data_IF_583988729686
#
_entry.id   IF_583988729686
#
_cell.length_a   1.000
_cell.length_b   1.000
_cell.length_c   1.000
_cell.angle_alpha   90.00
_cell.angle_beta   90.00
_cell.angle_gamma   90.00
#
_symmetry.space_group_name_H-M   'P 1'
#
loop_
_entity.id
_entity.type
_entity.pdbx_description
1 polymer ?
#
# COMPACT_ATOMS: atom_id res chain seq x y z
N UNK A 1 23.54 47.04 27.13
CA UNK A 1 23.30 45.74 27.54
C UNK A 1 22.00 45.69 26.93
N UNK A 2 21.09 46.90 26.22
CA UNK A 2 19.82 46.69 25.47
C UNK A 2 20.36 46.55 24.21
N UNK A 3 21.37 46.42 23.40
CA UNK A 3 21.80 46.44 22.35
C UNK A 3 22.21 44.49 21.96
N UNK A 4 22.20 44.28 22.96
CA UNK A 4 22.91 42.23 23.25
C UNK A 4 21.65 41.60 22.89
N UNK A 5 20.40 42.17 23.19
CA UNK A 5 19.58 41.32 23.55
C UNK A 5 18.70 41.65 21.96
N UNK A 6 18.40 42.30 21.47
CA UNK A 6 18.00 42.45 20.23
C UNK A 6 18.61 41.62 19.45
N UNK A 7 19.48 41.28 19.50
CA UNK A 7 20.46 40.32 17.63
C UNK A 7 20.45 38.76 18.24
N UNK A 8 20.08 38.64 19.84
CA UNK A 8 19.95 36.91 20.13
C UNK A 8 18.35 36.50 19.69
N UNK A 9 17.25 37.59 20.00
CA UNK A 9 16.03 37.76 19.35
C UNK A 9 16.21 37.26 18.03
N UNK A 10 16.88 37.98 16.85
CA UNK A 10 16.72 37.92 15.24
C UNK A 10 17.20 37.01 15.19
N UNK A 11 18.42 36.75 15.96
CA UNK A 11 19.14 35.29 15.05
C UNK A 11 18.48 33.85 15.66
N UNK A 12 17.38 33.61 16.85
CA UNK A 12 16.23 32.31 17.29
C UNK A 12 15.17 32.73 16.20
N UNK A 13 14.91 34.01 15.25
CA UNK A 13 14.03 33.50 14.63
C UNK A 13 14.58 33.08 12.97
N UNK A 14 15.43 33.20 12.72
CA UNK A 14 16.13 32.68 11.63
C UNK A 14 16.66 31.18 11.71
N UNK A 15 16.30 30.32 12.71
CA UNK A 15 16.32 28.97 13.08
C UNK A 15 14.74 28.35 12.68
N UNK A 16 13.92 28.66 12.80
CA UNK A 16 12.66 28.20 12.46
C UNK A 16 12.26 28.17 11.11
N UNK A 17 13.39 27.05 10.41
CA UNK A 17 12.97 26.79 8.74
C UNK A 17 11.85 26.41 8.65
N UNK A 18 11.15 26.50 7.78
CA UNK A 18 9.54 26.51 7.03
C UNK A 18 9.88 24.97 7.38
N UNK A 19 9.20 24.30 8.73
CA UNK A 19 8.65 23.15 8.37
C UNK A 19 7.64 22.74 7.17
N UNK A 20 8.38 21.96 6.24
CA UNK A 20 8.04 21.16 5.35
C UNK A 20 6.94 20.68 5.14
N UNK A 21 5.59 20.96 5.54
CA UNK A 21 4.90 19.92 5.38
C UNK A 21 5.04 18.75 4.51
N UNK A 22 5.42 17.51 4.88
CA UNK A 22 5.46 16.45 4.00
C UNK A 22 4.05 16.31 3.40
N UNK A 23 4.48 15.84 1.99
CA UNK A 23 3.47 16.30 0.80
C UNK A 23 3.57 14.62 0.95
N UNK A 24 2.22 14.41 0.99
CA UNK A 24 1.73 13.11 0.15
C UNK A 24 1.82 12.88 -0.92
N UNK A 25 1.84 11.63 -1.49
CA UNK A 25 1.82 11.48 -2.77
C UNK A 25 0.13 11.12 -3.60
N UNK A 26 -0.56 10.59 -2.69
CA UNK A 26 -1.77 10.23 -2.73
C UNK A 26 -2.46 11.73 -2.34
N UNK A 27 -3.72 11.98 -3.24
CA UNK A 27 -4.80 12.62 -2.42
C UNK A 27 -5.31 14.23 -3.47
N UNK A 28 -5.29 15.21 -3.43
CA UNK A 28 -6.02 16.15 -3.88
C UNK A 28 -5.19 16.82 -5.05
N UNK A 29 -3.52 16.69 -5.48
CA UNK A 29 -3.15 17.15 -6.10
C UNK A 29 -1.80 16.23 -6.75
N UNK A 30 -2.32 14.63 -7.21
CA UNK A 30 -2.09 13.73 -7.86
C UNK A 30 -1.65 13.61 -8.78
N UNK A 31 -0.39 13.37 -9.37
CA UNK A 31 -0.14 13.28 -10.54
C UNK A 31 -0.69 12.06 -11.60
N UNK A 32 -0.47 12.54 -12.74
CA UNK A 32 -0.77 11.33 -13.31
C UNK A 32 -0.15 9.84 -13.28
N UNK A 33 0.95 10.06 -12.77
CA UNK A 33 1.77 8.81 -12.69
C UNK A 33 1.77 8.16 -11.55
N UNK A 34 1.25 9.24 -10.20
CA UNK A 34 1.14 8.50 -9.09
C UNK A 34 -0.72 7.80 -9.35
N UNK A 35 -1.25 8.64 -9.67
CA UNK A 35 -2.80 8.46 -9.97
C UNK A 35 -2.66 6.70 -10.92
N UNK A 36 -1.62 6.92 -11.68
CA UNK A 36 -1.43 5.27 -12.61
C UNK A 36 -1.13 4.41 -11.46
N UNK A 37 -0.13 4.50 -10.36
CA UNK A 37 0.65 3.63 -9.08
C UNK A 37 -0.13 3.28 -8.49
N UNK A 38 -1.91 4.27 -8.18
CA UNK A 38 -2.98 4.05 -7.06
C UNK A 38 -3.70 2.82 -8.00
N UNK A 39 -4.10 3.37 -9.30
CA UNK A 39 -5.02 1.87 -10.09
C UNK A 39 -4.17 1.19 -10.12
N UNK A 40 -2.66 0.59 -10.36
CA UNK A 40 -2.12 -0.62 -10.26
C UNK A 40 -2.46 -1.57 -9.00
N UNK A 41 -2.11 -1.08 -7.99
CA UNK A 41 -1.96 -1.46 -6.51
C UNK A 41 -3.94 -1.96 -6.75
N UNK A 42 -4.75 -0.88 -6.70
CA UNK A 42 -6.06 -1.00 -6.63
C UNK A 42 -6.19 -2.81 -7.75
N UNK A 43 -5.58 -2.68 -8.60
CA UNK A 43 -5.82 -4.27 -9.40
C UNK A 43 -5.05 -5.23 -8.49
N UNK A 44 -3.87 -5.40 -8.00
CA UNK A 44 -3.56 -5.79 -6.73
C UNK A 44 -4.27 -6.45 -5.85
N UNK A 45 -5.15 -4.83 -5.22
CA UNK A 45 -5.82 -5.86 -4.05
C UNK A 45 -6.76 -6.85 -5.06
N UNK A 46 -7.86 -6.12 -6.15
CA UNK A 46 -8.31 -7.00 -6.60
C UNK A 46 -8.18 -8.60 -7.07
N UNK A 47 -6.70 -8.27 -7.30
CA UNK A 47 -5.77 -9.86 -7.55
C UNK A 47 -5.97 -10.96 -6.61
N UNK A 48 -5.29 -10.13 -5.48
CA UNK A 48 -5.34 -10.86 -4.05
C UNK A 48 -6.58 -11.60 -3.37
N UNK A 49 -7.64 -10.30 -3.81
CA UNK A 49 -9.11 -10.99 -3.00
C UNK A 49 -9.78 -12.16 -3.90
N UNK A 50 -9.59 -11.98 -5.58
CA UNK A 50 -9.72 -13.18 -6.20
C UNK A 50 -8.70 -14.42 -5.85
N UNK A 51 -7.83 -14.07 -5.40
CA UNK A 51 -6.86 -15.63 -4.81
C UNK A 51 -7.29 -15.90 -4.04
N UNK A 52 -7.74 -15.37 -3.10
CA UNK A 52 -8.24 -16.05 -1.64
C UNK A 52 -9.78 -16.26 -1.99
N UNK A 53 -10.46 -15.69 -2.71
CA UNK A 53 -11.92 -16.60 -2.94
C UNK A 53 -11.81 -17.31 -3.71
N UNK A 54 -11.05 -17.80 -4.84
CA UNK A 54 -10.86 -19.14 -5.58
C UNK A 54 -10.20 -20.11 -4.95
N UNK A 55 -9.72 -19.84 -3.19
CA UNK A 55 -9.10 -21.50 -2.83
C UNK A 55 -9.93 -22.23 -2.95
N UNK A 56 -9.85 -23.62 -2.76
CA UNK A 56 -10.79 -24.61 -2.25
C UNK A 56 -11.14 -24.85 -1.28
N UNK A 57 -10.56 -24.42 -0.10
CA UNK A 57 -11.17 -24.41 1.46
C UNK A 57 -11.95 -23.07 1.37
N UNK A 58 -11.85 -22.41 0.63
CA UNK A 58 -12.51 -20.55 1.23
C UNK A 58 -14.02 -20.50 1.70
N UNK A 59 -14.56 -21.79 1.05
CA UNK A 59 -16.52 -22.14 1.78
C UNK A 59 -16.17 -22.46 3.16
N UNK A 60 -14.79 -23.16 3.68
CA UNK A 60 -14.59 -23.54 4.74
C UNK A 60 -13.55 -22.78 5.84
N UNK A 61 -13.54 -21.17 5.15
CA UNK A 61 -12.44 -20.34 5.95
C UNK A 61 -11.12 -20.82 6.18
N UNK A 62 -10.82 -21.56 4.90
CA UNK A 62 -9.39 -21.92 4.47
C UNK A 62 -8.51 -21.10 3.78
N UNK A 63 -7.34 -20.03 3.45
CA UNK A 63 -7.09 -19.31 2.57
C UNK A 63 -5.33 -18.89 2.90
N UNK A 64 -5.20 -18.79 1.64
CA UNK A 64 -3.17 -18.94 1.58
C UNK A 64 -2.63 -18.01 2.34
N UNK A 65 -1.91 -18.46 3.09
CA UNK A 65 -1.09 -17.37 3.65
C UNK A 65 -0.33 -16.48 2.73
N UNK A 66 0.38 -15.44 3.19
CA UNK A 66 1.45 -14.47 2.28
C UNK A 66 2.21 -15.75 1.69
N UNK A 67 3.02 -16.41 2.24
CA UNK A 67 4.44 -17.14 1.97
C UNK A 67 3.37 -18.46 0.73
N UNK A 68 2.20 -18.70 1.18
CA UNK A 68 1.85 -19.84 0.07
C UNK A 68 1.13 -18.96 -0.88
N UNK A 69 1.13 -17.66 -1.41
CA UNK A 69 0.22 -17.02 -2.70
C UNK A 69 1.25 -17.21 -3.74
N UNK A 70 2.48 -17.78 -4.01
CA UNK A 70 3.24 -17.62 -4.94
C UNK A 70 3.22 -19.00 -5.46
N UNK A 71 2.52 -19.71 -4.84
CA UNK A 71 2.21 -21.47 -4.81
C UNK A 71 0.79 -21.73 -5.62
N UNK A 72 0.16 -20.66 -5.63
CA UNK A 72 -1.20 -20.48 -5.63
C UNK A 72 -1.65 -21.38 -7.27
N UNK A 73 -2.69 -22.16 -7.15
CA UNK A 73 -2.65 -22.11 -8.83
C UNK A 73 -3.14 -21.27 -9.45
N UNK A 74 -3.55 -19.90 -9.19
CA UNK A 74 -3.96 -19.03 -9.48
C UNK A 74 -2.82 -17.92 -10.28
N UNK A 75 -1.70 -18.02 -9.65
CA UNK A 75 -0.06 -17.34 -9.27
C UNK A 75 -0.11 -17.55 -11.02
N UNK A 76 0.11 -18.74 -11.81
CA UNK A 76 0.68 -19.30 -12.90
C UNK A 76 -0.22 -18.52 -13.55
N UNK A 77 -1.67 -18.28 -13.50
CA UNK A 77 -1.97 -17.70 -14.48
C UNK A 77 -2.71 -16.12 -14.72
N UNK A 78 -1.47 -15.41 -13.51
CA UNK A 78 -1.17 -13.55 -13.73
C UNK A 78 -0.01 -13.63 -14.86
N UNK A 79 0.61 -14.49 -15.21
CA UNK A 79 1.73 -14.50 -15.75
C UNK A 79 1.16 -14.43 -17.28
N UNK A 80 0.13 -15.53 -17.58
CA UNK A 80 -0.63 -15.44 -18.71
C UNK A 80 -1.58 -14.44 -19.04
N UNK A 81 -1.76 -12.87 -17.90
CA UNK A 81 -2.61 -12.29 -18.06
C UNK A 81 -2.96 -11.57 -19.42
N UNK A 82 -3.37 -10.95 -20.11
CA UNK A 82 -3.50 -9.94 -20.92
C UNK A 82 -3.52 -8.67 -20.21
N UNK A 83 -3.60 -8.32 -19.11
CA UNK A 83 -3.07 -7.02 -18.10
C UNK A 83 -2.06 -7.23 -18.12
N UNK A 84 -1.03 -6.06 -18.70
CA UNK A 84 0.65 -6.00 -18.17
C UNK A 84 0.34 -5.48 -16.55
N UNK A 85 -0.56 -4.72 -16.25
CA UNK A 85 -0.38 -4.64 -14.31
C UNK A 85 -0.62 -6.27 -13.57
N UNK A 86 -1.30 -6.90 -14.16
CA UNK A 86 -1.38 -8.13 -13.62
C UNK A 86 -0.18 -8.91 -13.25
N UNK A 87 0.48 -9.12 -14.56
CA UNK A 87 1.91 -10.13 -15.11
C UNK A 87 2.76 -9.46 -14.15
N UNK A 88 2.40 -7.86 -13.62
CA UNK A 88 3.91 -7.36 -12.80
C UNK A 88 3.96 -7.33 -11.64
N UNK A 89 2.34 -8.12 -10.68
CA UNK A 89 2.25 -8.36 -9.37
C UNK A 89 3.06 -9.74 -9.10
N UNK A 90 3.61 -9.43 -8.14
CA UNK A 90 4.90 -10.37 -7.66
C UNK A 90 3.89 -10.99 -6.05
N UNK A 91 4.23 -12.20 -6.53
CA UNK A 91 3.61 -12.92 -5.29
C UNK A 91 4.64 -13.84 -4.22
N UNK A 92 5.67 -13.53 -4.17
CA UNK A 92 6.72 -13.83 -3.96
C UNK A 92 7.33 -13.58 -2.48
N UNK A 93 7.35 -13.82 -1.49
CA UNK A 93 8.14 -13.84 0.03
C UNK A 93 8.39 -12.79 -0.14
N UNK A 94 8.58 -11.18 0.64
CA UNK A 94 9.84 -10.71 0.90
C UNK A 94 9.88 -9.74 0.00
N UNK A 95 9.27 -9.97 -1.16
CA UNK A 95 9.72 -9.21 -2.45
C UNK A 95 8.36 -7.94 -2.12
N UNK A 96 8.11 -6.79 -2.89
CA UNK A 96 6.81 -5.54 -3.10
C UNK A 96 6.23 -6.58 -4.14
N UNK A 97 4.98 -6.34 -3.59
CA UNK A 97 3.82 -6.94 -4.93
C UNK A 97 3.80 -6.12 -6.22
N UNK A 98 4.54 -5.25 -6.00
CA UNK A 98 4.48 -4.29 -7.23
C UNK A 98 5.57 -2.73 -6.50
N UNK A 99 6.30 -2.56 -7.84
CA UNK A 99 7.30 -1.44 -7.15
C UNK A 99 6.77 -0.45 -6.26
N UNK A 100 7.43 -0.45 -4.99
CA UNK A 100 7.06 0.52 -3.83
C UNK A 100 5.97 -0.29 -3.24
N UNK A 101 4.94 -0.94 -3.46
CA UNK A 101 3.89 -1.49 -2.73
C UNK A 101 3.99 -2.42 -1.96
N UNK A 102 4.07 -2.69 -1.05
CA UNK A 102 4.32 -3.78 -0.12
C UNK A 102 2.90 -4.64 0.43
N UNK A 103 2.77 -5.93 0.14
CA UNK A 103 1.55 -6.44 0.56
C UNK A 103 1.96 -7.11 2.06
N UNK A 104 1.23 -7.24 3.06
CA UNK A 104 0.78 -7.40 4.26
C UNK A 104 -0.34 -8.25 4.66
N UNK A 105 -0.06 -9.45 4.51
CA UNK A 105 -1.55 -10.87 4.48
C UNK A 105 -1.36 -11.49 6.06
N UNK A 106 -2.39 -11.47 7.07
CA UNK A 106 -2.96 -12.26 7.90
C UNK A 106 -4.17 -12.99 7.76
N UNK A 107 -4.00 -14.27 8.15
CA UNK A 107 -5.09 -15.30 7.96
C UNK A 107 -5.35 -15.81 9.23
N UNK A 108 -6.44 -15.90 9.58
CA UNK A 108 -6.97 -16.52 10.84
C UNK A 108 -8.10 -17.56 10.85
N UNK A 109 -8.40 -18.33 11.81
CA UNK A 109 -9.32 -19.33 11.81
C UNK A 109 -10.37 -19.03 11.02
N UNK A 110 -10.87 -17.72 10.46
CA UNK A 110 -12.10 -17.37 10.32
C UNK A 110 -12.38 -16.70 8.85
N UNK A 111 -11.22 -16.28 8.62
CA UNK A 111 -10.89 -15.04 7.56
C UNK A 111 -9.62 -14.90 7.06
N UNK A 112 -9.09 -13.74 6.63
CA UNK A 112 -7.94 -12.85 5.97
C UNK A 112 -8.61 -11.40 6.36
N UNK A 113 -6.81 -10.75 6.46
CA UNK A 113 -6.92 -9.19 5.51
C UNK A 113 -5.61 -9.01 5.49
N UNK A 114 -5.82 -7.97 4.41
CA UNK A 114 -4.86 -7.76 4.00
C UNK A 114 -4.65 -6.31 3.96
N UNK A 115 -3.00 -5.64 3.36
CA UNK A 115 -2.89 -4.59 3.35
C UNK A 115 -1.96 -4.37 2.64
N UNK A 116 -2.00 -3.53 1.17
CA UNK A 116 -1.13 -3.35 -0.24
C UNK A 116 -0.81 -1.51 0.02
N UNK A 117 0.94 -1.54 0.58
CA UNK A 117 1.02 0.10 1.35
C UNK A 117 1.80 -0.02 0.31
N UNK A 118 1.53 1.46 -0.24
CA UNK A 118 2.63 2.54 -0.99
C UNK A 118 4.31 2.77 -0.15
N UNK A 119 5.18 2.05 0.05
CA UNK A 119 6.30 2.33 1.18
C UNK A 119 6.99 3.87 0.46
N UNK A 120 6.77 4.42 -0.50
CA UNK A 120 7.61 5.47 -1.23
C UNK A 120 6.87 6.95 -0.73
N UNK A 121 5.14 6.57 -0.56
CA UNK A 121 4.58 7.76 0.20
C UNK A 121 4.58 8.14 2.06
N UNK A 122 5.27 9.02 2.17
CA UNK A 122 5.33 9.83 3.00
C UNK A 122 3.60 9.49 4.06
N UNK A 123 2.94 9.56 3.55
CA UNK A 123 1.81 9.81 4.17
C UNK A 123 1.30 8.00 4.78
N UNK A 124 1.72 7.31 3.73
CA UNK A 124 1.64 5.86 4.19
C UNK A 124 -0.12 5.37 3.42
N UNK A 125 -0.19 6.22 2.62
CA UNK A 125 -1.39 5.34 1.33
C UNK A 125 -0.95 4.17 1.49
N UNK A 126 -2.41 3.11 1.60
CA UNK A 126 -2.87 1.85 1.73
C UNK A 126 -4.44 1.38 1.03
N UNK A 127 -4.41 0.84 -0.01
CA UNK A 127 -5.44 -0.70 0.24
C UNK A 127 -5.54 -1.45 1.47
N UNK A 128 -6.89 -1.46 1.66
CA UNK A 128 -7.02 -2.33 2.43
C UNK A 128 -8.18 -3.49 2.66
N UNK A 129 -8.08 -4.69 2.98
CA UNK A 129 -8.97 -5.83 2.19
C UNK A 129 -8.74 -6.70 3.33
N UNK A 130 -10.20 -7.88 2.88
CA UNK A 130 -10.88 -9.30 3.74
C UNK A 130 -11.77 -9.63 3.01
N UNK A 131 -12.10 -10.89 3.96
CA UNK A 131 -12.77 -11.91 3.36
C UNK A 131 -13.83 -11.50 2.43
N UNK A 132 -14.72 -10.36 2.82
CA UNK A 132 -15.72 -9.69 2.23
C UNK A 132 -15.08 -9.24 1.16
N UNK A 133 -14.32 -8.89 0.55
CA UNK A 133 -13.96 -8.80 -0.37
C UNK A 133 -14.06 -7.18 -0.98
N UNK A 134 -14.63 -6.56 0.55
CA UNK A 134 -14.73 -4.59 0.74
C UNK A 134 -13.46 -4.63 0.72
N UNK A 135 -13.01 -3.51 -0.68
CA UNK A 135 -11.35 -3.17 -0.64
C UNK A 135 -11.86 -1.28 0.43
N UNK A 136 -10.91 -1.18 1.46
CA UNK A 136 -10.71 0.34 1.75
C UNK A 136 -9.66 1.00 1.77
N UNK A 137 -10.07 2.14 1.54
CA UNK A 137 -9.12 2.94 0.89
C UNK A 137 -8.20 3.65 2.66
N UNK A 138 -7.39 3.89 2.92
CA UNK A 138 -6.63 3.95 4.00
C UNK A 138 -5.45 5.60 3.73
N UNK A 139 -6.64 6.22 4.10
CA UNK A 139 -5.33 8.08 3.95
C UNK A 139 -5.13 8.33 5.55
N UNK A 140 -3.90 8.83 6.42
CA UNK A 140 -3.47 9.61 7.24
C UNK A 140 -4.93 10.20 7.61
N UNK A 141 -5.03 9.85 9.00
CA UNK A 141 -6.25 11.57 9.25
C UNK A 141 -5.22 12.32 10.08
N UNK A 142 -5.50 13.53 9.87
CA UNK A 142 -4.69 14.97 9.59
C UNK A 142 -5.27 16.24 10.95
#
# INVERSE_FOLDING_TARGET
>A
MKRLFAFVVLFLTLLAGPALAQQCLHGTNESAEQAARKRDALTATRTINNIQANQPGAAKGQYFRQEELAGAPFAARLRESPSETVRRISLNPGTDILPNWKLTLDVTRTGYWFMIKDTSDPCGFAYISNQAGVIFQGEPIR
#
